data_IF_550711424690
#
_entry.id   IF_550711424690
#
_cell.length_a   1.000
_cell.length_b   1.000
_cell.length_c   1.000
_cell.angle_alpha   90.00
_cell.angle_beta   90.00
_cell.angle_gamma   90.00
#
_symmetry.space_group_name_H-M   'P 1'
#
loop_
_entity.id
_entity.type
_entity.pdbx_description
1 polymer ?
#
# COMPACT_ATOMS: atom_id res chain seq x y z
N UNK A 1 17.26 7.94 28.32
CA UNK A 1 17.75 9.32 27.94
C UNK A 1 18.81 9.58 26.98
N UNK A 2 18.47 10.17 25.65
CA UNK A 2 19.25 10.62 24.60
C UNK A 2 19.07 11.17 23.15
N UNK A 3 18.37 12.28 23.40
CA UNK A 3 17.60 12.65 22.99
C UNK A 3 18.81 13.63 21.73
N UNK A 4 18.79 13.17 20.56
CA UNK A 4 19.42 13.52 18.72
C UNK A 4 18.37 14.73 18.57
N UNK A 5 18.22 15.50 18.44
CA UNK A 5 17.04 16.59 17.57
C UNK A 5 18.32 16.32 16.03
N UNK A 6 16.98 15.53 14.92
CA UNK A 6 17.39 15.65 13.84
C UNK A 6 17.99 17.17 13.70
N UNK A 7 18.43 17.57 12.59
CA UNK A 7 19.23 18.61 12.23
C UNK A 7 17.82 18.87 10.65
N UNK A 8 17.48 20.00 10.70
CA UNK A 8 16.96 20.42 9.71
C UNK A 8 17.29 20.44 8.74
N UNK A 9 17.26 20.73 7.65
CA UNK A 9 17.79 20.62 6.38
C UNK A 9 19.26 20.88 6.25
N UNK A 10 19.92 19.68 6.25
CA UNK A 10 21.24 19.35 5.78
C UNK A 10 21.07 19.07 4.45
N UNK A 11 21.54 19.37 3.33
CA UNK A 11 21.75 18.57 2.02
C UNK A 11 23.87 17.72 2.40
N UNK A 12 24.36 18.17 2.88
CA UNK A 12 25.25 17.24 3.31
C UNK A 12 25.56 16.60 4.77
N UNK A 13 25.76 15.27 4.71
CA UNK A 13 26.60 14.06 5.86
C UNK A 13 27.38 15.27 7.00
N UNK A 14 28.09 15.82 6.12
CA UNK A 14 29.20 16.31 7.32
C UNK A 14 28.53 17.46 8.22
N UNK A 15 27.32 18.13 7.67
CA UNK A 15 26.66 19.22 8.59
C UNK A 15 25.82 18.50 9.82
N UNK A 16 25.75 17.56 9.46
CA UNK A 16 25.14 16.39 10.88
C UNK A 16 26.22 15.86 11.94
N UNK A 17 27.29 14.88 11.04
CA UNK A 17 28.24 14.79 11.63
C UNK A 17 29.70 15.26 11.17
N UNK A 18 30.42 16.02 11.86
CA UNK A 18 31.14 16.46 11.67
C UNK A 18 32.59 16.08 11.54
N UNK A 19 32.40 14.64 12.09
CA UNK A 19 33.91 13.22 11.93
C UNK A 19 33.03 12.29 11.53
N UNK A 20 34.39 11.89 11.31
CA UNK A 20 34.23 10.15 11.18
C UNK A 20 34.14 9.53 12.04
N UNK A 21 34.33 9.65 13.74
CA UNK A 21 34.03 9.70 14.74
C UNK A 21 32.50 9.43 15.35
N UNK A 22 32.33 10.69 15.12
CA UNK A 22 30.85 11.16 15.33
C UNK A 22 29.76 10.42 14.57
N UNK A 23 30.01 10.34 13.56
CA UNK A 23 28.92 9.01 12.63
C UNK A 23 29.04 8.30 13.10
N UNK A 24 30.04 7.70 13.47
CA UNK A 24 30.30 5.74 14.10
C UNK A 24 29.68 6.03 15.30
N UNK A 25 29.85 6.70 16.32
CA UNK A 25 29.10 6.48 17.53
C UNK A 25 28.05 6.31 17.53
N UNK A 26 27.25 7.29 16.74
CA UNK A 26 25.97 7.46 16.45
C UNK A 26 25.28 6.42 15.97
N UNK A 27 25.90 5.71 15.43
CA UNK A 27 25.04 4.38 14.67
C UNK A 27 26.07 3.11 14.63
N UNK A 28 27.07 3.07 14.62
CA UNK A 28 27.81 2.01 14.60
C UNK A 28 28.49 1.13 16.12
N UNK A 29 27.61 2.11 17.01
CA UNK A 29 28.14 1.35 18.63
C UNK A 29 29.40 1.11 18.91
N UNK A 30 30.09 0.41 20.25
CA UNK A 30 30.99 0.36 20.97
C UNK A 30 31.88 -0.45 19.52
N UNK A 31 32.69 -0.18 18.56
CA UNK A 31 33.85 -0.87 18.49
C UNK A 31 34.01 -1.93 17.62
N UNK A 32 33.47 -1.79 16.94
CA UNK A 32 33.24 -2.60 15.81
C UNK A 32 33.39 -2.82 14.11
N UNK A 33 31.96 -1.75 13.28
CA UNK A 33 31.90 -1.94 12.28
C UNK A 33 31.56 -0.38 11.91
N UNK A 34 32.68 0.51 11.84
CA UNK A 34 32.93 1.30 11.36
C UNK A 34 33.85 1.40 9.69
N UNK A 35 33.33 1.91 8.82
CA UNK A 35 33.97 2.41 7.87
C UNK A 35 35.27 2.21 7.67
N UNK A 36 36.13 2.09 8.28
CA UNK A 36 37.44 2.26 8.76
C UNK A 36 38.70 2.21 7.10
N UNK A 37 37.99 2.16 6.17
CA UNK A 37 38.52 2.03 4.58
C UNK A 37 39.03 0.49 4.85
N UNK A 38 39.51 -0.13 5.68
CA UNK A 38 39.84 -1.46 6.01
C UNK A 38 39.03 -2.26 5.41
N UNK A 39 39.23 -3.30 4.24
CA UNK A 39 38.78 -4.17 3.40
C UNK A 39 38.42 -5.23 4.48
N UNK A 40 36.92 -5.41 4.60
CA UNK A 40 36.47 -6.49 5.66
C UNK A 40 36.43 -7.73 4.70
N UNK A 41 36.62 -8.50 4.88
CA UNK A 41 36.64 -9.91 4.14
C UNK A 41 35.50 -10.87 5.32
N UNK A 42 34.30 -10.51 4.50
CA UNK A 42 33.14 -11.28 5.19
C UNK A 42 33.44 -12.84 4.50
N UNK A 43 33.40 -13.82 5.61
CA UNK A 43 33.24 -15.06 5.07
C UNK A 43 32.16 -15.34 3.94
N UNK A 44 32.27 -15.25 2.76
CA UNK A 44 31.26 -15.18 1.47
C UNK A 44 31.18 -16.91 1.70
N UNK A 45 29.95 -17.23 2.09
CA UNK A 45 29.38 -18.46 1.56
C UNK A 45 28.98 -18.10 0.72
N UNK A 46 29.71 -18.80 -0.62
CA UNK A 46 29.50 -19.17 -1.83
C UNK A 46 27.68 -18.46 -2.46
N UNK A 47 27.61 -17.85 -3.24
CA UNK A 47 26.21 -17.15 -3.51
C UNK A 47 25.40 -18.42 -3.80
N UNK A 48 24.48 -18.75 -3.16
CA UNK A 48 23.52 -19.96 -3.56
C UNK A 48 23.30 -19.58 -5.45
N UNK A 49 23.27 -20.18 -6.36
CA UNK A 49 23.84 -20.59 -7.36
C UNK A 49 22.23 -19.39 -7.90
N UNK A 50 22.07 -18.49 -8.79
CA UNK A 50 21.15 -17.57 -8.53
C UNK A 50 20.39 -18.09 -9.49
N UNK A 51 18.92 -18.23 -9.11
CA UNK A 51 17.59 -18.98 -9.42
C UNK A 51 17.62 -18.93 -11.30
N UNK A 52 17.84 -19.49 -12.21
CA UNK A 52 17.54 -19.71 -13.82
C UNK A 52 16.97 -19.29 -14.40
N UNK A 53 16.06 -18.66 -13.70
CA UNK A 53 14.31 -18.15 -14.02
C UNK A 53 13.78 -18.27 -12.71
N UNK A 54 12.40 -17.89 -13.69
CA UNK A 54 10.97 -17.60 -12.79
C UNK A 54 10.00 -18.39 -13.83
N UNK A 55 9.01 -19.75 -13.05
CA UNK A 55 8.13 -20.38 -14.00
C UNK A 55 6.78 -19.49 -13.60
N UNK A 56 6.14 -19.16 -14.76
CA UNK A 56 5.31 -18.19 -14.21
C UNK A 56 3.73 -19.74 -14.60
N UNK A 57 2.37 -19.99 -13.83
CA UNK A 57 1.37 -20.48 -14.29
C UNK A 57 0.01 -19.34 -14.28
N UNK A 58 -0.63 -19.83 -15.16
CA UNK A 58 -1.90 -18.83 -15.75
C UNK A 58 -2.95 -19.37 -14.85
N UNK A 59 -3.58 -18.58 -13.74
CA UNK A 59 -4.42 -18.80 -12.87
C UNK A 59 -5.74 -18.21 -13.04
N UNK A 60 -6.04 -17.28 -13.79
CA UNK A 60 -7.06 -16.66 -14.21
C UNK A 60 -6.85 -16.31 -16.20
N UNK A 61 -8.29 -16.67 -16.57
CA UNK A 61 -8.30 -16.30 -17.81
C UNK A 61 -8.67 -14.94 -18.68
N UNK A 62 -9.12 -13.83 -16.94
CA UNK A 62 -9.32 -12.79 -17.22
C UNK A 62 -10.92 -12.03 -16.95
N UNK A 63 -11.16 -12.71 -16.41
CA UNK A 63 -13.01 -12.54 -16.24
C UNK A 63 -12.90 -11.45 -15.89
N UNK A 64 -12.44 -10.46 -15.25
CA UNK A 64 -11.86 -9.24 -14.43
C UNK A 64 -10.83 -8.55 -14.57
N UNK A 65 -10.58 -7.14 -14.79
CA UNK A 65 -9.20 -6.40 -14.65
C UNK A 65 -9.03 -6.04 -13.14
N UNK A 66 -8.22 -7.30 -12.32
CA UNK A 66 -7.70 -6.89 -10.56
C UNK A 66 -6.63 -5.97 -11.18
N UNK A 67 -6.71 -5.11 -10.05
CA UNK A 67 -5.41 -3.84 -10.21
C UNK A 67 -4.77 -4.79 -8.68
N UNK A 68 -5.41 -5.47 -7.66
CA UNK A 68 -4.77 -5.23 -6.40
C UNK A 68 -5.28 -6.89 -6.10
N UNK A 69 -3.84 -7.37 -5.38
CA UNK A 69 -4.20 -8.57 -4.69
C UNK A 69 -3.61 -8.69 -3.59
N UNK A 70 -4.13 -9.23 -2.12
CA UNK A 70 -3.78 -8.90 -1.31
C UNK A 70 -3.89 -11.17 -0.34
N UNK A 71 -3.20 -11.24 0.23
CA UNK A 71 -3.22 -12.72 0.80
C UNK A 71 -4.52 -12.67 2.16
N UNK A 72 -5.42 -13.28 2.18
CA UNK A 72 -6.28 -14.00 3.03
C UNK A 72 -5.41 -13.85 4.57
N UNK A 73 -5.36 -13.48 5.57
CA UNK A 73 -4.77 -13.17 7.06
C UNK A 73 -4.64 -14.51 7.57
N UNK A 74 -5.55 -15.66 7.42
CA UNK A 74 -5.37 -16.75 8.04
C UNK A 74 -4.49 -17.61 7.72
N UNK A 75 -3.54 -17.55 6.70
CA UNK A 75 -2.71 -18.39 6.26
C UNK A 75 -3.16 -19.49 5.22
N UNK A 76 -4.70 -19.24 4.77
CA UNK A 76 -4.86 -20.12 3.72
C UNK A 76 -4.59 -19.95 2.56
N UNK A 77 -5.02 -20.84 1.14
CA UNK A 77 -4.74 -20.18 -0.22
C UNK A 77 -5.78 -19.00 -0.90
N UNK A 78 -6.66 -18.69 0.40
CA UNK A 78 -7.77 -17.26 -0.40
C UNK A 78 -6.83 -16.30 -0.50
N UNK A 79 -7.26 -15.68 -1.29
CA UNK A 79 -6.79 -14.03 -1.91
C UNK A 79 -7.75 -13.28 -1.95
N UNK A 80 -7.88 -11.92 -1.39
CA UNK A 80 -8.99 -10.58 -1.86
C UNK A 80 -8.14 -10.12 -3.37
N UNK A 81 -9.17 -10.22 -4.30
CA UNK A 81 -8.60 -9.18 -5.51
C UNK A 81 -9.65 -8.12 -5.79
N UNK A 82 -9.08 -7.03 -6.08
CA UNK A 82 -9.45 -5.85 -6.08
C UNK A 82 -9.97 -5.44 -7.50
N UNK A 83 -11.02 -4.77 -8.04
CA UNK A 83 -11.32 -4.57 -9.22
C UNK A 83 -10.96 -2.65 -9.31
N UNK A 84 -10.40 -2.17 -10.37
CA UNK A 84 -10.37 -0.87 -10.71
C UNK A 84 -11.65 0.09 -10.09
N UNK A 85 -12.69 -0.54 -10.31
CA UNK A 85 -14.15 0.06 -9.90
C UNK A 85 -14.46 -0.34 -8.57
N UNK A 86 -13.92 -0.92 -7.66
CA UNK A 86 -14.32 -0.96 -6.27
C UNK A 86 -14.77 -1.99 -5.60
N UNK A 87 -15.08 -2.91 -6.69
CA UNK A 87 -15.64 -4.77 -5.65
C UNK A 87 -14.18 -5.42 -5.97
N UNK A 88 -14.43 -5.70 -4.56
CA UNK A 88 -12.68 -6.68 -4.01
C UNK A 88 -14.08 -7.90 -3.67
N UNK A 89 -13.13 -9.43 -4.21
CA UNK A 89 -13.78 -10.24 -4.40
C UNK A 89 -12.49 -11.48 -3.69
N UNK A 90 -13.38 -12.51 -3.11
CA UNK A 90 -12.43 -13.58 -2.91
C UNK A 90 -12.39 -14.67 -3.21
N UNK A 91 -11.34 -15.30 -3.69
CA UNK A 91 -10.76 -16.44 -4.29
C UNK A 91 -9.81 -17.53 -3.51
N UNK A 92 -9.83 -18.52 -4.22
CA UNK A 92 -8.86 -19.26 -3.63
C UNK A 92 -7.98 -19.45 -4.66
N UNK A 93 -6.55 -19.48 -4.71
CA UNK A 93 -5.52 -19.99 -5.21
C UNK A 93 -5.51 -21.52 -5.44
N UNK A 94 -5.17 -21.97 -7.06
CA UNK A 94 -5.22 -23.60 -7.13
C UNK A 94 -3.16 -23.74 -6.17
N UNK A 95 -3.23 -25.28 -6.64
CA UNK A 95 -2.07 -25.80 -5.95
C UNK A 95 -1.29 -25.34 -7.11
N UNK A 96 0.12 -25.33 -6.81
CA UNK A 96 1.09 -25.38 -7.86
C UNK A 96 1.39 -25.98 -8.50
N UNK A 97 1.09 -25.75 -10.34
CA UNK A 97 0.84 -27.32 -10.97
C UNK A 97 -0.21 -27.89 -11.54
N UNK A 98 -1.01 -27.73 -10.71
CA UNK A 98 -2.33 -28.50 -10.92
C UNK A 98 -2.96 -27.94 -12.38
N UNK A 99 -2.40 -26.82 -12.92
CA UNK A 99 -3.10 -26.19 -13.95
C UNK A 99 -4.94 -25.61 -13.79
N UNK A 100 -4.93 -25.49 -12.28
CA UNK A 100 -6.21 -24.97 -12.10
C UNK A 100 -6.52 -23.01 -12.06
N UNK A 101 -7.57 -22.79 -12.36
CA UNK A 101 -7.72 -21.58 -11.81
C UNK A 101 -8.44 -21.22 -10.02
N UNK A 102 -8.21 -19.75 -10.65
CA UNK A 102 -9.05 -19.18 -9.37
C UNK A 102 -10.78 -19.55 -8.97
N UNK A 103 -10.94 -20.02 -8.00
CA UNK A 103 -12.07 -20.85 -7.22
C UNK A 103 -12.68 -19.73 -6.15
N UNK A 104 -13.93 -19.19 -6.95
CA UNK A 104 -14.72 -17.76 -6.23
C UNK A 104 -15.49 -18.38 -5.28
N UNK A 105 -15.49 -17.70 -3.91
CA UNK A 105 -16.35 -18.35 -2.88
C UNK A 105 -17.61 -18.11 -3.78
N UNK A 106 -18.80 -19.08 -2.84
CA UNK A 106 -19.91 -18.83 -3.55
C UNK A 106 -20.82 -17.69 -3.59
N UNK A 107 -20.30 -16.51 -3.12
CA UNK A 107 -21.00 -15.28 -3.33
C UNK A 107 -20.13 -14.27 -4.09
N UNK A 108 -18.99 -14.86 -4.42
CA UNK A 108 -18.11 -14.28 -5.38
C UNK A 108 -17.62 -13.26 -4.93
N UNK A 109 -18.49 -12.66 -3.98
CA UNK A 109 -17.99 -10.98 -3.62
C UNK A 109 -17.39 -10.76 -2.27
N UNK A 110 -16.80 -10.45 -1.57
CA UNK A 110 -16.49 -9.82 -0.15
C UNK A 110 -16.95 -8.10 0.34
N UNK A 111 -17.05 -7.11 -0.65
CA UNK A 111 -17.51 -6.44 -0.46
C UNK A 111 -17.53 -5.29 -1.86
N UNK A 112 -18.04 -4.69 -2.12
CA UNK A 112 -19.13 -3.99 -3.25
C UNK A 112 -18.68 -2.49 -2.75
N UNK A 113 -17.44 -1.78 -3.14
CA UNK A 113 -17.27 0.16 -3.10
C UNK A 113 -17.36 0.68 -3.64
N UNK A 114 -18.05 0.31 -5.45
CA UNK A 114 -18.26 1.18 -6.48
C UNK A 114 -19.22 2.39 -5.71
N UNK A 115 -20.07 2.60 -4.71
CA UNK A 115 -20.67 3.57 -4.81
C UNK A 115 -19.95 4.91 -3.38
N UNK A 116 -18.87 4.16 -3.56
CA UNK A 116 -17.78 5.24 -2.64
C UNK A 116 -16.44 5.79 -2.95
N UNK A 117 -16.15 4.42 -4.65
CA UNK A 117 -15.22 4.97 -5.28
C UNK A 117 -15.72 5.36 -6.50
N UNK A 118 -14.94 6.97 -7.10
CA UNK A 118 -15.01 7.83 -8.07
C UNK A 118 -14.50 6.33 -9.11
N UNK A 119 -14.50 6.33 -10.51
CA UNK A 119 -14.14 5.19 -11.20
C UNK A 119 -13.89 6.25 -12.56
N UNK A 120 -12.75 5.97 -13.01
CA UNK A 120 -12.64 6.10 -14.70
C UNK A 120 -11.66 5.56 -15.28
N UNK A 121 -10.69 6.02 -16.67
CA UNK A 121 -9.57 5.80 -16.68
C UNK A 121 -8.41 5.95 -16.16
N UNK A 122 -8.31 7.08 -15.44
CA UNK A 122 -7.51 7.23 -14.25
C UNK A 122 -7.36 6.75 -13.25
N UNK A 123 -8.80 7.15 -11.99
CA UNK A 123 -9.57 6.71 -11.08
C UNK A 123 -9.95 5.00 -10.66
N UNK A 124 -9.96 5.29 -9.34
CA UNK A 124 -9.98 3.75 -8.67
C UNK A 124 -9.93 3.81 -7.52
N UNK A 125 -9.96 2.07 -7.16
CA UNK A 125 -9.50 1.53 -6.26
C UNK A 125 -8.20 1.58 -6.65
N UNK A 126 -7.62 1.93 -5.58
CA UNK A 126 -5.62 2.39 -5.84
C UNK A 126 -5.19 0.81 -4.64
N UNK A 127 -6.02 0.36 -3.90
CA UNK A 127 -4.91 -0.28 -3.15
C UNK A 127 -6.09 -0.73 -1.69
N UNK A 128 -5.33 -2.17 -0.74
CA UNK A 128 -5.79 -2.36 0.52
C UNK A 128 -4.85 -3.08 0.97
N UNK A 129 -5.44 -3.14 2.43
CA UNK A 129 -4.29 -3.77 3.31
C UNK A 129 -5.08 -4.65 4.50
N UNK A 130 -5.23 -5.35 4.88
CA UNK A 130 -5.72 -6.24 6.24
C UNK A 130 -4.93 -6.05 7.71
N UNK A 131 -5.98 -4.91 8.29
CA UNK A 131 -5.12 -5.29 10.03
C UNK A 131 -4.82 -6.86 10.52
N UNK A 132 -2.81 -6.68 11.33
CA UNK A 132 -3.03 -7.97 11.20
C UNK A 132 -3.62 -8.89 12.34
N UNK A 133 -4.44 -8.37 13.54
CA UNK A 133 -5.54 -8.87 13.99
C UNK A 133 -6.90 -9.10 12.96
N UNK A 134 -6.96 -9.18 11.64
CA UNK A 134 -8.11 -8.89 11.17
C UNK A 134 -9.00 -9.92 11.48
N UNK A 135 -8.44 -11.55 11.47
CA UNK A 135 -9.44 -12.44 12.33
C UNK A 135 -9.80 -12.68 13.58
N UNK A 136 -9.71 -11.88 14.11
CA UNK A 136 -9.89 -11.01 15.62
C UNK A 136 -11.30 -9.40 15.52
N UNK A 137 -10.48 -8.69 14.76
CA UNK A 137 -11.56 -7.79 14.30
C UNK A 137 -12.50 -7.65 13.45
N UNK A 138 -11.62 -8.16 12.09
CA UNK A 138 -12.60 -8.03 11.07
C UNK A 138 -12.06 -6.62 10.37
N UNK A 139 -10.98 -6.24 10.70
CA UNK A 139 -10.63 -4.37 10.06
C UNK A 139 -10.08 -4.42 8.82
N UNK A 140 -10.29 -3.89 8.00
CA UNK A 140 -9.44 -3.65 6.80
C UNK A 140 -9.20 -2.28 6.20
N UNK A 141 -8.54 -1.91 5.15
CA UNK A 141 -8.62 -0.40 4.91
C UNK A 141 -8.20 -0.71 3.76
N UNK A 142 -9.40 0.37 2.81
CA UNK A 142 -8.81 0.74 0.90
C UNK A 142 -8.38 2.12 0.95
N UNK A 143 -7.83 2.50 0.29
CA UNK A 143 -7.31 3.57 -0.27
C UNK A 143 -7.71 3.90 -2.07
N UNK A 144 -8.79 4.52 -2.22
CA UNK A 144 -9.52 4.74 -3.39
C UNK A 144 -9.63 6.14 -3.67
N UNK A 145 -9.57 6.43 -5.34
CA UNK A 145 -10.31 7.84 -5.45
C UNK A 145 -11.93 7.91 -4.83
N UNK A 146 -12.15 9.08 -4.62
CA UNK A 146 -13.81 9.48 -4.31
C UNK A 146 -14.07 10.78 -4.45
N UNK A 147 -15.49 10.91 -5.29
CA UNK A 147 -15.94 12.43 -5.45
C UNK A 147 -16.75 12.92 -4.37
N UNK A 148 -16.25 14.59 -3.89
CA UNK A 148 -16.89 14.86 -3.06
C UNK A 148 -18.20 15.48 -3.23
N UNK A 149 -18.76 15.52 -4.47
CA UNK A 149 -19.81 16.38 -4.95
C UNK A 149 -20.48 14.88 -4.62
N UNK A 150 -20.50 13.36 -4.67
CA UNK A 150 -20.91 12.28 -3.98
C UNK A 150 -21.39 11.88 -2.86
N UNK A 151 -19.90 12.09 -1.78
CA UNK A 151 -19.94 11.34 -0.53
C UNK A 151 -19.13 12.55 0.04
N UNK A 152 -19.89 13.14 1.08
CA UNK A 152 -19.42 14.09 2.03
C UNK A 152 -18.23 13.60 3.20
N UNK A 153 -18.08 11.61 3.01
CA UNK A 153 -17.20 11.52 3.79
C UNK A 153 -15.90 11.64 2.93
N UNK A 154 -15.63 11.67 1.25
CA UNK A 154 -15.05 12.08 0.43
C UNK A 154 -14.10 13.53 1.41
N UNK A 155 -13.24 13.22 1.98
CA UNK A 155 -12.79 14.51 2.75
C UNK A 155 -11.32 14.31 2.28
N UNK A 156 -10.41 15.15 1.48
CA UNK A 156 -8.87 15.25 1.56
C UNK A 156 -8.77 16.51 1.65
N UNK A 157 -6.91 16.66 2.09
CA UNK A 157 -6.62 18.64 1.82
C UNK A 157 -6.14 18.58 0.55
N UNK A 158 -6.51 19.98 -0.24
CA UNK A 158 -5.83 20.30 -1.38
C UNK A 158 -5.31 20.88 -0.91
N UNK A 159 -4.05 20.60 -2.32
CA UNK A 159 -2.66 21.40 -2.30
C UNK A 159 -2.76 22.66 -2.20
N UNK A 160 -3.71 23.38 -3.02
CA UNK A 160 -4.43 24.97 -3.22
C UNK A 160 -5.43 25.16 -1.69
N UNK A 161 -4.77 25.71 -0.83
CA UNK A 161 -5.28 26.16 0.40
C UNK A 161 -4.86 27.42 1.48
N UNK A 162 -5.68 27.17 2.13
CA UNK A 162 -5.63 28.49 3.05
C UNK A 162 -4.62 28.92 3.33
N UNK A 163 -3.22 27.70 3.63
CA UNK A 163 -2.39 27.41 4.31
C UNK A 163 -1.26 28.05 3.51
N UNK A 164 -1.06 27.84 2.42
CA UNK A 164 -0.33 27.89 1.32
C UNK A 164 -0.71 29.62 0.60
N UNK A 165 -1.94 30.11 1.15
CA UNK A 165 -2.16 31.45 0.97
C UNK A 165 -3.40 31.11 -0.72
N UNK A 166 -4.03 29.79 -0.94
CA UNK A 166 -4.39 29.83 -2.08
C UNK A 166 -5.81 29.77 -2.06
N UNK A 167 -6.54 30.01 -3.12
CA UNK A 167 -7.82 30.16 -2.42
C UNK A 167 -8.83 29.27 -3.87
N UNK A 168 -9.11 27.71 -3.79
CA UNK A 168 -9.30 27.27 -4.77
C UNK A 168 -10.55 27.82 -5.51
N UNK A 169 -11.53 28.75 -4.78
CA UNK A 169 -12.37 29.05 -5.80
C UNK A 169 -12.40 30.33 -6.59
N UNK A 170 -11.03 30.60 -6.73
CA UNK A 170 -10.29 31.40 -8.06
C UNK A 170 -9.82 30.36 -9.04
N UNK A 171 -9.45 29.41 -8.92
CA UNK A 171 -8.63 27.81 -9.83
C UNK A 171 -10.12 27.77 -11.19
N UNK A 172 -9.91 27.29 -12.19
CA UNK A 172 -10.96 26.96 -13.16
C UNK A 172 -10.75 25.36 -12.97
N UNK A 173 -11.76 25.08 -13.98
CA UNK A 173 -12.25 23.36 -14.06
C UNK A 173 -11.14 22.82 -14.97
N UNK A 174 -10.61 21.79 -14.47
CA UNK A 174 -10.28 21.18 -15.46
C UNK A 174 -10.65 19.74 -16.03
N UNK A 175 -11.14 19.53 -17.30
CA UNK A 175 -11.47 18.56 -17.97
C UNK A 175 -13.10 18.36 -17.33
N UNK A 176 -13.83 19.55 -16.55
CA UNK A 176 -15.02 19.65 -16.29
C UNK A 176 -14.52 19.10 -14.81
N UNK A 177 -13.89 18.83 -13.92
CA UNK A 177 -13.23 18.65 -12.81
C UNK A 177 -13.28 19.58 -12.04
N UNK A 178 -14.45 20.37 -10.79
CA UNK A 178 -13.88 21.13 -9.62
C UNK A 178 -12.20 21.15 -9.35
N UNK A 179 -11.54 22.41 -8.85
CA UNK A 179 -10.52 21.81 -7.86
C UNK A 179 -11.21 21.36 -6.68
N UNK A 180 -10.21 20.52 -6.69
CA UNK A 180 -10.01 19.43 -5.32
C UNK A 180 -11.77 18.52 -5.34
N UNK A 181 -12.44 18.60 -6.63
CA UNK A 181 -13.42 17.48 -6.75
C UNK A 181 -13.15 15.72 -6.29
N UNK A 182 -12.11 15.42 -6.82
CA UNK A 182 -11.60 14.01 -6.84
C UNK A 182 -10.69 14.09 -5.47
N UNK A 183 -10.39 12.99 -4.67
CA UNK A 183 -9.81 13.18 -3.25
C UNK A 183 -9.19 11.47 -3.64
N UNK A 184 -7.82 11.25 -3.12
CA UNK A 184 -7.45 10.11 -2.52
C UNK A 184 -7.62 10.07 -1.13
N UNK A 185 -8.65 9.02 -0.47
CA UNK A 185 -8.99 8.48 0.60
C UNK A 185 -8.47 7.35 1.40
N UNK A 186 -8.06 6.96 2.04
CA UNK A 186 -7.76 5.84 3.16
C UNK A 186 -9.54 5.72 3.80
N UNK A 187 -10.03 4.34 3.88
CA UNK A 187 -11.06 3.99 4.55
C UNK A 187 -11.07 3.28 4.93
N UNK A 188 -11.45 2.91 6.67
CA UNK A 188 -11.45 1.62 7.76
C UNK A 188 -13.10 1.05 7.13
N UNK A 189 -12.82 -0.29 6.99
CA UNK A 189 -14.15 -1.16 7.21
C UNK A 189 -13.85 -2.24 7.70
N UNK A 190 -15.12 -2.33 8.12
CA UNK A 190 -15.34 -3.72 9.14
C UNK A 190 -16.48 -4.78 8.68
N UNK A 191 -15.53 -6.10 8.13
CA UNK A 191 -16.05 -6.97 7.45
C UNK A 191 -16.98 -7.98 9.21
N UNK A 192 -17.87 -7.36 9.99
CA UNK A 192 -18.69 -7.88 10.63
C UNK A 192 -18.86 -9.35 9.76
N UNK A 193 -18.74 -10.59 10.28
CA UNK A 193 -19.03 -11.97 9.94
C UNK A 193 -20.73 -11.91 10.62
N UNK A 194 -21.56 -12.04 9.19
CA UNK A 194 -22.94 -12.44 9.32
C UNK A 194 -23.21 -13.54 10.69
N UNK A 195 -23.26 -13.01 11.85
CA UNK A 195 -23.65 -13.50 13.25
C UNK A 195 -24.52 -14.39 12.30
N UNK A 196 -24.56 -15.94 12.62
CA UNK A 196 -25.50 -16.66 12.39
C UNK A 196 -26.39 -16.38 13.86
N UNK A 197 -27.73 -15.94 13.42
CA UNK A 197 -28.49 -16.47 14.53
C UNK A 197 -29.33 -17.58 14.10
#
# INVERSE_FOLDING_TARGET
>A
QGGGRLPSSSSKLTDAWQSESDFCTSFGGDRSVCLSGSTVTFNATQPSASPKGVCLERIDNGSYAYLNMVPHPDGSNRVFLGTQAGKILLATVPEQGSGGTLQFDEAGQFVDLTDQVHFDSTFGLMGMAFHPDFATNGRFFASYNCDRTKSPSCSGRCSCNSDVGCDPSKLGTDNGAQPCQYQVVVSEYSAKGLSSN
#
